data_IF_273440896625
#
_entry.id   IF_273440896625
#
_cell.length_a   1.000
_cell.length_b   1.000
_cell.length_c   1.000
_cell.angle_alpha   90.00
_cell.angle_beta   90.00
_cell.angle_gamma   90.00
#
_symmetry.space_group_name_H-M   'P 1'
#
loop_
_entity.id
_entity.type
_entity.pdbx_description
1 polymer ?
#
# COMPACT_ATOMS: atom_id res chain seq x y z
N UNK A 1 -20.69 27.64 2.58
CA UNK A 1 -20.45 26.07 3.05
C UNK A 1 -20.87 25.46 2.11
N UNK A 2 -19.07 25.23 0.98
CA UNK A 2 -19.41 24.85 0.16
C UNK A 2 -17.56 23.63 -0.09
N UNK A 3 -17.48 23.42 0.85
CA UNK A 3 -16.25 23.21 0.95
C UNK A 3 -15.66 21.79 1.13
N UNK A 4 -17.17 20.80 1.65
CA UNK A 4 -16.68 19.57 2.18
C UNK A 4 -17.67 18.65 1.32
N UNK A 5 -17.70 18.64 0.34
CA UNK A 5 -18.80 18.40 -1.03
C UNK A 5 -17.02 17.41 -2.12
N UNK A 6 -15.62 17.73 -1.53
CA UNK A 6 -14.97 17.36 -2.41
C UNK A 6 -14.47 15.69 -2.76
N UNK A 7 -14.79 15.14 -1.47
CA UNK A 7 -15.15 13.98 -1.27
C UNK A 7 -15.49 12.68 -1.47
N UNK A 8 -14.90 11.25 -1.94
CA UNK A 8 -16.40 10.77 -2.76
C UNK A 8 -17.01 10.25 -1.49
N UNK A 9 -16.59 9.72 -0.34
CA UNK A 9 -17.58 9.96 1.00
C UNK A 9 -18.49 10.51 1.09
N UNK A 10 -18.48 11.96 1.19
CA UNK A 10 -19.73 13.06 1.37
C UNK A 10 -20.56 12.50 0.47
N UNK A 11 -20.49 11.95 -0.97
CA UNK A 11 -21.56 11.87 -2.05
C UNK A 11 -22.01 10.90 -1.57
N UNK A 12 -21.65 9.60 -1.24
CA UNK A 12 -22.49 9.02 -0.33
C UNK A 12 -23.33 9.03 0.77
N UNK A 13 -23.05 10.12 2.03
CA UNK A 13 -23.55 10.91 2.80
C UNK A 13 -24.69 11.51 2.46
N UNK A 14 -24.14 12.08 1.48
CA UNK A 14 -25.22 12.77 0.94
C UNK A 14 -26.85 11.84 0.44
N UNK A 15 -26.28 10.98 -0.27
CA UNK A 15 -26.91 10.00 -0.81
C UNK A 15 -28.16 9.05 0.25
N UNK A 16 -27.57 8.84 1.53
CA UNK A 16 -27.95 8.17 2.81
C UNK A 16 -28.85 9.04 3.46
N UNK A 17 -27.93 10.68 3.34
CA UNK A 17 -29.01 11.56 4.25
C UNK A 17 -30.23 12.02 3.76
N UNK A 18 -30.17 11.87 2.08
CA UNK A 18 -32.01 11.98 1.85
C UNK A 18 -32.56 10.86 1.51
N UNK A 19 -32.03 9.90 2.29
CA UNK A 19 -32.84 8.61 2.55
C UNK A 19 -33.20 7.85 0.96
N UNK A 20 -32.38 7.74 0.10
CA UNK A 20 -32.46 7.59 -1.21
C UNK A 20 -32.60 5.80 -0.31
N UNK A 21 -31.84 5.06 0.40
CA UNK A 21 -32.44 3.70 0.50
C UNK A 21 -33.82 3.10 1.24
N UNK A 22 -34.15 4.46 1.50
CA UNK A 22 -35.56 3.89 2.19
C UNK A 22 -36.97 4.48 1.39
N UNK A 23 -36.48 4.41 -0.01
CA UNK A 23 -37.41 4.49 -0.81
C UNK A 23 -38.36 3.90 -1.39
N UNK A 24 -37.24 2.43 -0.74
CA UNK A 24 -38.14 1.11 -0.91
C UNK A 24 -38.75 0.70 -0.08
N UNK A 25 -39.29 1.44 0.86
CA UNK A 25 -39.57 0.87 2.26
C UNK A 25 -41.24 0.63 1.81
N UNK A 26 -41.65 -0.40 2.29
CA UNK A 26 -42.96 -1.23 2.40
C UNK A 26 -43.91 -0.18 3.15
N UNK A 27 -45.49 -0.08 3.05
CA UNK A 27 -46.21 0.90 4.51
C UNK A 27 -46.42 2.06 3.88
N UNK A 28 -45.83 2.98 3.03
CA UNK A 28 -45.64 4.38 3.07
C UNK A 28 -47.13 4.64 2.27
N UNK A 29 -47.54 5.92 2.05
CA UNK A 29 -48.38 6.48 1.43
C UNK A 29 -47.95 6.72 0.01
N UNK A 30 -48.70 6.16 -1.10
CA UNK A 30 -48.42 6.98 -2.67
C UNK A 30 -47.83 8.31 -2.51
N UNK A 31 -48.42 9.15 -1.71
CA UNK A 31 -47.93 10.85 -1.79
C UNK A 31 -47.22 10.93 -1.36
N UNK A 32 -46.40 10.10 -0.61
CA UNK A 32 -45.07 10.42 0.40
C UNK A 32 -44.27 9.88 -0.48
N UNK A 33 -44.41 8.41 -0.66
CA UNK A 33 -43.34 8.17 -2.01
C UNK A 33 -43.53 8.64 -3.05
N UNK A 34 -44.09 9.47 -3.39
CA UNK A 34 -43.85 10.27 -4.83
C UNK A 34 -43.20 11.52 -4.54
N UNK A 35 -43.46 11.97 -3.25
CA UNK A 35 -42.37 13.37 -2.75
C UNK A 35 -41.11 13.04 -2.36
N UNK A 36 -40.75 11.45 -1.69
CA UNK A 36 -39.65 11.04 -1.27
C UNK A 36 -38.83 10.86 -2.95
N UNK A 37 -39.58 9.91 -3.65
CA UNK A 37 -39.20 9.68 -5.33
C UNK A 37 -38.43 11.05 -5.98
N UNK A 38 -39.32 12.04 -5.84
CA UNK A 38 -38.78 13.82 -6.57
C UNK A 38 -38.14 14.25 -5.76
N UNK A 39 -37.81 13.94 -4.60
CA UNK A 39 -36.26 14.26 -3.48
C UNK A 39 -35.40 13.56 -3.87
N UNK A 40 -35.42 12.08 -3.98
CA UNK A 40 -34.04 11.57 -4.05
C UNK A 40 -34.02 11.64 -5.86
N UNK A 41 -34.82 12.10 -7.17
CA UNK A 41 -33.58 12.56 -8.41
C UNK A 41 -33.33 13.62 -8.01
N UNK A 42 -33.95 14.57 -7.88
CA UNK A 42 -32.93 15.75 -7.42
C UNK A 42 -31.76 15.79 -6.66
N UNK A 43 -31.70 15.34 -5.64
CA UNK A 43 -30.45 14.41 -5.02
C UNK A 43 -29.29 13.49 -5.51
N UNK A 44 -30.28 12.41 -6.64
CA UNK A 44 -29.00 11.97 -7.46
C UNK A 44 -28.50 12.86 -8.48
N UNK A 45 -29.16 13.67 -9.26
CA UNK A 45 -28.91 15.35 -10.61
C UNK A 45 -28.10 15.79 -9.95
N UNK A 46 -27.86 16.52 -8.41
CA UNK A 46 -26.59 16.89 -7.36
C UNK A 46 -25.47 16.29 -7.50
N UNK A 47 -25.50 14.42 -7.25
CA UNK A 47 -24.66 14.18 -7.28
C UNK A 47 -23.93 13.54 -8.15
N UNK A 48 -24.61 13.43 -9.17
CA UNK A 48 -24.05 12.82 -10.80
C UNK A 48 -23.02 14.43 -10.97
N UNK A 49 -23.99 15.64 -11.59
CA UNK A 49 -23.41 16.95 -11.56
C UNK A 49 -22.05 17.12 -10.70
N UNK A 50 -22.15 16.69 -9.61
CA UNK A 50 -20.76 16.72 -8.67
C UNK A 50 -19.75 15.76 -8.74
N UNK A 51 -19.73 14.45 -9.24
CA UNK A 51 -19.18 13.60 -9.91
C UNK A 51 -18.39 13.75 -11.20
N UNK A 52 -19.27 14.54 -12.17
CA UNK A 52 -19.03 15.02 -13.41
C UNK A 52 -17.92 16.57 -13.10
N UNK A 53 -18.28 17.28 -12.32
CA UNK A 53 -17.09 18.39 -11.94
C UNK A 53 -16.17 17.32 -11.38
N UNK A 54 -15.61 16.82 -10.53
CA UNK A 54 -14.54 16.61 -9.76
C UNK A 54 -13.59 15.42 -11.31
N UNK A 55 -14.66 14.44 -11.51
CA UNK A 55 -13.89 14.34 -12.98
C UNK A 55 -13.52 14.52 -14.01
N UNK A 56 -13.85 16.25 -14.22
CA UNK A 56 -13.45 17.30 -15.10
C UNK A 56 -12.39 18.05 -14.59
N UNK A 57 -12.64 18.26 -13.47
CA UNK A 57 -11.27 19.04 -12.82
C UNK A 57 -10.08 18.21 -12.74
N UNK A 58 -9.98 16.87 -12.36
CA UNK A 58 -8.89 16.09 -12.45
C UNK A 58 -8.40 15.61 -13.55
N UNK A 59 -9.21 15.01 -14.75
CA UNK A 59 -8.53 15.43 -16.20
C UNK A 59 -8.10 16.23 -16.72
N UNK A 60 -8.58 17.85 -16.27
CA UNK A 60 -7.41 19.12 -16.56
C UNK A 60 -6.26 19.05 -15.45
N UNK A 61 -6.54 18.89 -14.18
CA UNK A 61 -5.48 18.88 -13.77
C UNK A 61 -4.06 18.12 -14.01
N UNK A 62 -4.59 16.87 -14.52
CA UNK A 62 -3.29 16.20 -15.42
C UNK A 62 -3.09 15.91 -16.46
N UNK A 63 -3.78 16.96 -17.43
CA UNK A 63 -3.46 16.89 -18.62
C UNK A 63 -2.10 17.38 -19.05
N UNK A 64 -1.28 16.89 -19.45
CA UNK A 64 0.29 16.89 -20.47
C UNK A 64 0.11 18.29 -20.90
N UNK A 65 1.14 19.03 -20.57
CA UNK A 65 1.71 19.82 -21.87
C UNK A 65 2.27 19.57 -23.01
N UNK A 66 1.65 19.70 -23.99
CA UNK A 66 2.11 19.68 -25.54
C UNK A 66 3.47 18.79 -25.35
N UNK A 67 4.67 19.63 -24.73
CA UNK A 67 6.07 19.32 -24.71
C UNK A 67 6.40 18.48 -23.76
N UNK A 68 5.17 17.40 -23.03
CA UNK A 68 5.95 16.36 -22.27
C UNK A 68 5.19 15.01 -23.08
N UNK A 69 4.61 15.03 -24.42
CA UNK A 69 3.69 13.74 -24.93
C UNK A 69 4.96 13.01 -25.48
N UNK A 70 5.03 11.37 -24.97
CA UNK A 70 5.58 10.77 -25.10
C UNK A 70 6.29 10.00 -24.14
N UNK A 71 6.77 11.11 -23.05
CA UNK A 71 7.34 10.90 -22.26
C UNK A 71 6.88 9.72 -20.99
N UNK A 72 8.21 9.20 -19.97
CA UNK A 72 7.99 8.47 -18.78
C UNK A 72 6.87 9.30 -18.02
N UNK A 73 7.22 10.95 -17.90
CA UNK A 73 6.74 11.59 -17.01
C UNK A 73 5.05 11.46 -17.47
N UNK A 74 4.60 11.32 -18.35
CA UNK A 74 3.66 11.20 -18.92
C UNK A 74 2.78 10.17 -18.60
N UNK A 75 3.45 9.11 -18.79
CA UNK A 75 3.23 7.48 -18.33
C UNK A 75 2.53 7.92 -16.99
N UNK A 76 3.47 8.36 -15.92
CA UNK A 76 3.27 9.10 -14.52
C UNK A 76 2.25 9.50 -14.21
N UNK A 77 1.86 10.56 -14.95
CA UNK A 77 0.97 11.96 -14.68
C UNK A 77 -0.22 10.97 -15.22
N UNK A 78 -0.58 10.07 -15.98
CA UNK A 78 -2.04 9.24 -16.55
C UNK A 78 -2.19 8.46 -15.28
N UNK A 79 -0.74 7.69 -14.78
CA UNK A 79 -1.25 6.67 -13.63
C UNK A 79 -1.93 7.21 -12.58
N UNK A 80 -1.50 8.57 -11.95
CA UNK A 80 -1.57 9.45 -11.34
C UNK A 80 -3.22 9.60 -11.49
N UNK A 81 -3.77 9.88 -12.38
CA UNK A 81 -5.00 10.27 -13.05
C UNK A 81 -5.92 9.40 -12.87
N UNK A 82 -5.28 8.03 -13.41
CA UNK A 82 -6.38 6.93 -13.39
C UNK A 82 -6.65 6.67 -11.37
N UNK A 83 -5.37 6.67 -10.78
CA UNK A 83 -5.65 6.25 -9.70
C UNK A 83 -6.81 7.73 -8.44
N UNK A 84 -6.61 8.52 -8.75
CA UNK A 84 -7.29 9.76 -8.82
C UNK A 84 -8.76 9.72 -9.08
N UNK A 85 -9.05 8.91 -10.43
CA UNK A 85 -10.17 9.32 -10.96
C UNK A 85 -10.99 7.74 -10.19
N UNK A 86 -10.26 6.55 -9.55
CA UNK A 86 -11.17 5.46 -9.44
C UNK A 86 -12.27 5.68 -8.55
N UNK A 87 -12.23 6.45 -7.10
CA UNK A 87 -13.47 6.20 -6.38
C UNK A 87 -14.38 6.82 -7.02
N UNK A 88 -14.61 8.16 -8.07
CA UNK A 88 -15.48 8.43 -8.72
C UNK A 88 -15.88 7.69 -9.69
N UNK A 89 -15.57 7.22 -10.86
CA UNK A 89 -15.71 6.31 -11.36
C UNK A 89 -17.01 4.86 -10.47
N UNK A 90 -16.13 4.64 -9.70
CA UNK A 90 -16.66 3.34 -8.95
C UNK A 90 -18.45 4.43 -8.18
N UNK A 91 -18.14 5.57 -7.90
CA UNK A 91 -19.73 5.73 -7.71
C UNK A 91 -20.33 6.66 -8.66
N UNK A 92 -20.03 6.79 -10.01
CA UNK A 92 -20.57 7.04 -10.89
C UNK A 92 -21.00 5.64 -11.31
N UNK A 93 -20.57 4.51 -11.19
CA UNK A 93 -21.15 3.05 -11.47
C UNK A 93 -22.67 2.96 -10.85
N UNK A 94 -22.22 3.18 -9.38
CA UNK A 94 -23.74 2.74 -8.39
C UNK A 94 -24.54 4.15 -8.69
N UNK A 95 -24.06 5.37 -8.72
CA UNK A 95 -25.11 6.10 -9.67
C UNK A 95 -26.05 5.68 -10.53
N UNK A 96 -25.75 4.92 -11.65
CA UNK A 96 -26.46 4.34 -12.53
C UNK A 96 -27.35 3.23 -12.14
N UNK A 97 -26.21 2.72 -11.25
CA UNK A 97 -27.72 1.39 -10.76
C UNK A 97 -28.69 1.69 -10.09
N UNK A 98 -28.28 2.98 -8.96
CA UNK A 98 -29.61 3.32 -8.09
C UNK A 98 -30.26 4.16 -8.92
N UNK A 99 -30.29 5.15 -10.17
CA UNK A 99 -31.00 5.45 -11.32
C UNK A 99 -31.54 4.37 -11.48
N UNK A 100 -31.26 3.64 -12.29
CA UNK A 100 -31.79 2.61 -12.79
C UNK A 100 -33.05 2.07 -11.79
N UNK A 101 -33.05 1.54 -10.60
CA UNK A 101 -34.01 0.75 -9.53
C UNK A 101 -34.90 1.83 -9.11
N UNK A 102 -34.66 3.53 -9.02
CA UNK A 102 -35.63 4.66 -9.08
C UNK A 102 -36.73 4.42 -9.81
N UNK A 103 -35.81 4.60 -11.50
CA UNK A 103 -36.48 4.82 -12.90
C UNK A 103 -37.75 3.00 -12.70
N UNK A 104 -37.41 2.15 -12.29
CA UNK A 104 -38.43 0.68 -12.23
C UNK A 104 -39.49 1.12 -11.06
N UNK A 105 -39.01 1.88 -10.08
CA UNK A 105 -39.79 1.77 -8.79
C UNK A 105 -41.14 3.23 -9.21
N UNK A 106 -40.49 4.35 -9.88
CA UNK A 106 -41.29 4.94 -10.71
C UNK A 106 -42.76 4.41 -11.32
N UNK A 107 -42.09 3.70 -12.83
CA UNK A 107 -42.76 2.48 -13.29
C UNK A 107 -43.49 1.90 -12.87
N UNK A 108 -43.07 1.17 -11.64
CA UNK A 108 -44.21 0.28 -10.89
C UNK A 108 -45.07 1.04 -9.84
N UNK A 109 -44.94 2.28 -9.62
CA UNK A 109 -46.11 3.26 -8.41
C UNK A 109 -46.73 4.02 -9.64
N UNK A 110 -46.49 4.21 -10.87
CA UNK A 110 -46.83 4.93 -12.36
C UNK A 110 -47.97 3.78 -12.78
N UNK A 111 -48.20 2.38 -12.86
CA UNK A 111 -48.70 1.31 -13.28
C UNK A 111 -49.45 0.83 -11.82
N UNK A 112 -49.82 1.69 -11.02
CA UNK A 112 -50.30 0.65 -9.98
C UNK A 112 -49.68 -0.54 -9.33
N UNK A 113 -48.64 -1.01 -9.77
CA UNK A 113 -48.00 -2.35 -9.59
C UNK A 113 -46.66 -2.23 -8.08
N UNK A 114 -47.08 -3.87 -7.64
CA UNK A 114 -46.27 -4.13 -6.68
C UNK A 114 -44.85 -3.03 -6.50
N UNK A 115 -44.31 -2.20 -5.40
CA UNK A 115 -43.17 -1.74 -4.87
C UNK A 115 -42.13 -3.18 -5.21
N UNK A 116 -40.96 -2.68 -6.07
CA UNK A 116 -40.01 -3.64 -6.70
C UNK A 116 -39.06 -4.44 -5.33
N UNK A 117 -38.25 -5.34 -5.30
CA UNK A 117 -37.43 -5.74 -4.06
C UNK A 117 -36.72 -4.57 -3.98
N UNK A 118 -36.36 -4.13 -2.57
CA UNK A 118 -35.70 -2.96 -1.85
C UNK A 118 -34.24 -2.89 -2.94
N UNK A 119 -33.53 -1.80 -2.82
CA UNK A 119 -31.97 -1.43 -3.54
C UNK A 119 -31.38 -0.82 -2.61
N UNK A 120 -30.84 -1.60 -1.44
CA UNK A 120 -29.79 -0.85 -0.74
C UNK A 120 -28.27 -0.56 -1.23
N UNK A 121 -27.46 -0.03 -0.58
CA UNK A 121 -26.01 0.28 -1.47
C UNK A 121 -25.36 0.60 0.10
N UNK A 122 -24.16 0.25 0.01
CA UNK A 122 -23.11 0.88 0.57
C UNK A 122 -22.92 2.17 1.34
N UNK A 123 -22.36 2.27 2.43
CA UNK A 123 -22.45 3.33 3.89
C UNK A 123 -20.98 3.98 3.07
N UNK A 124 -20.01 3.16 2.94
CA UNK A 124 -18.44 3.99 3.37
C UNK A 124 -18.25 3.22 1.71
N UNK A 125 -16.62 4.48 1.34
CA UNK A 125 -16.09 4.14 -0.10
C UNK A 125 -14.60 4.19 0.72
N UNK A 126 -14.05 3.23 0.38
CA UNK A 126 -12.60 2.98 1.42
C UNK A 126 -11.51 2.04 0.11
N UNK A 127 -10.43 2.89 -0.01
CA UNK A 127 -9.53 2.43 -0.81
C UNK A 127 -8.09 2.90 -0.57
N UNK A 128 -7.31 2.29 -1.36
CA UNK A 128 -5.72 2.98 -1.38
C UNK A 128 -5.13 4.15 -2.65
N UNK A 129 -5.33 5.20 -2.34
CA UNK A 129 -4.69 5.93 -3.50
C UNK A 129 -3.75 5.96 -4.07
N UNK A 130 -2.13 4.85 -3.67
CA UNK A 130 -1.28 4.52 -4.33
C UNK A 130 -1.44 3.23 -5.19
N UNK A 131 -2.44 2.19 -4.66
CA UNK A 131 -2.40 1.37 -5.81
C UNK A 131 -3.83 1.85 -6.62
N UNK A 132 -5.08 2.41 -6.49
CA UNK A 132 -6.02 3.15 -7.59
C UNK A 132 -7.05 1.87 -6.81
N UNK A 133 -7.04 1.24 -5.91
CA UNK A 133 -8.03 -0.02 -5.73
C UNK A 133 -8.92 0.85 -4.44
N UNK A 134 -10.11 0.57 -4.88
CA UNK A 134 -11.47 1.04 -4.27
C UNK A 134 -12.70 0.46 -4.25
N UNK A 135 -13.30 0.37 -2.85
CA UNK A 135 -14.37 -0.55 -2.36
C UNK A 135 -15.72 0.17 -1.99
N UNK A 136 -16.77 -0.35 -2.51
CA UNK A 136 -17.60 0.44 -1.73
C UNK A 136 -18.24 -1.14 -0.49
N UNK A 137 -18.34 -0.57 0.68
CA UNK A 137 -18.77 -1.66 2.03
C UNK A 137 -19.56 -1.07 3.18
N UNK A 138 -19.90 -1.96 3.63
CA UNK A 138 -20.67 -1.16 4.84
C UNK A 138 -19.45 -0.75 6.15
N UNK A 139 -20.22 -0.59 7.42
CA UNK A 139 -18.81 -0.18 8.32
C UNK A 139 -17.84 -1.79 8.55
N UNK A 140 -18.37 -2.65 9.04
CA UNK A 140 -17.13 -3.73 9.18
C UNK A 140 -16.54 -3.81 8.21
N UNK A 141 -16.95 -3.68 7.09
CA UNK A 141 -15.87 -4.01 5.80
C UNK A 141 -14.99 -2.48 5.82
N UNK A 142 -15.16 -1.86 6.43
CA UNK A 142 -14.47 -0.80 6.28
C UNK A 142 -13.37 -0.69 7.72
N UNK A 143 -14.04 -1.20 8.73
CA UNK A 143 -13.20 -1.46 9.86
C UNK A 143 -12.08 -2.38 9.37
N UNK A 144 -12.57 -3.66 8.97
CA UNK A 144 -11.43 -4.56 8.21
C UNK A 144 -10.17 -4.06 7.71
N UNK A 145 -10.63 -2.67 6.46
CA UNK A 145 -9.45 -2.27 6.02
C UNK A 145 -9.11 -1.56 6.33
N UNK A 146 -9.52 -0.93 7.38
CA UNK A 146 -8.33 0.09 8.61
C UNK A 146 -7.58 -0.60 9.34
N UNK A 147 -7.45 -1.82 9.49
CA UNK A 147 -6.70 -3.08 10.47
C UNK A 147 -6.18 -3.80 9.36
N UNK A 148 -6.48 -3.91 7.74
CA UNK A 148 -5.62 -4.33 6.73
C UNK A 148 -4.60 -3.21 6.91
N UNK A 149 -4.52 -1.80 6.88
CA UNK A 149 -3.31 -0.99 6.70
C UNK A 149 -2.90 -0.86 7.23
N UNK A 150 -3.22 -1.05 9.08
CA UNK A 150 -2.74 -0.49 10.04
C UNK A 150 -1.50 -1.83 9.81
N UNK A 151 -2.05 -3.03 9.52
CA UNK A 151 -0.64 -4.29 9.53
C UNK A 151 0.41 -4.15 8.67
N UNK A 152 -0.39 -3.55 7.43
CA UNK A 152 0.29 -3.39 6.61
C UNK A 152 1.30 -2.23 6.63
N UNK A 153 0.97 -1.09 7.57
CA UNK A 153 2.70 0.01 7.48
C UNK A 153 3.12 -0.64 8.84
N UNK A 154 2.51 -1.73 9.70
CA UNK A 154 3.70 -2.14 10.73
C UNK A 154 4.52 -3.55 10.42
N UNK A 155 4.19 -3.47 8.88
CA UNK A 155 5.01 -4.49 8.21
C UNK A 155 6.07 -3.79 7.49
N UNK A 156 5.47 -2.81 7.03
CA UNK A 156 6.43 -2.11 6.29
C UNK A 156 7.64 -1.26 7.13
N UNK A 157 7.23 -0.97 8.27
CA UNK A 157 7.99 -0.82 9.44
C UNK A 157 9.33 -1.69 9.77
N UNK A 158 7.81 -3.16 9.72
CA UNK A 158 9.59 -4.43 10.10
C UNK A 158 10.55 -4.02 9.08
N UNK A 159 10.16 -4.10 7.99
CA UNK A 159 10.73 -4.43 6.74
C UNK A 159 11.75 -3.30 6.55
N UNK A 160 11.43 -2.00 6.80
CA UNK A 160 12.47 -1.02 6.35
C UNK A 160 13.47 -0.89 8.20
N UNK A 161 13.18 -1.91 9.37
CA UNK A 161 13.97 -2.20 10.20
C UNK A 161 15.27 -3.84 9.68
N UNK A 162 14.56 -4.18 9.37
CA UNK A 162 15.23 -5.57 8.37
C UNK A 162 16.67 -5.20 7.54
N UNK A 163 16.58 -3.97 6.66
CA UNK A 163 17.72 -3.42 5.94
C UNK A 163 18.98 -2.99 6.44
N UNK A 164 19.11 -2.20 7.40
CA UNK A 164 20.03 -2.25 8.44
C UNK A 164 20.44 -2.90 9.36
N UNK A 165 19.76 -4.12 9.56
CA UNK A 165 19.89 -5.44 10.47
C UNK A 165 20.79 -6.48 9.67
N UNK A 166 20.26 -6.20 8.06
CA UNK A 166 21.20 -6.92 6.82
C UNK A 166 22.44 -6.38 7.05
N UNK A 167 22.48 -4.88 6.93
CA UNK A 167 23.83 -4.37 6.63
C UNK A 167 24.16 -4.37 7.84
N UNK A 168 23.91 -4.66 9.07
CA UNK A 168 24.61 -4.90 9.89
C UNK A 168 25.27 -6.37 10.32
N UNK A 169 24.85 -6.90 10.03
CA UNK A 169 24.81 -8.76 10.03
C UNK A 169 26.15 -8.83 8.94
N UNK A 170 26.26 -8.07 8.00
CA UNK A 170 27.38 -8.11 6.39
C UNK A 170 28.49 -7.39 7.10
N UNK A 171 28.36 -6.52 7.69
CA UNK A 171 29.87 -5.72 8.57
C UNK A 171 30.36 -7.03 9.68
N UNK A 172 29.36 -7.24 10.44
CA UNK A 172 30.29 -8.21 11.68
C UNK A 172 30.81 -9.78 11.29
N UNK A 173 30.05 -10.19 9.65
CA UNK A 173 30.23 -10.77 9.24
C UNK A 173 31.51 -10.87 8.87
N UNK A 174 31.92 -9.47 7.95
CA UNK A 174 33.12 -9.48 7.76
C UNK A 174 34.63 -9.11 8.62
N UNK A 175 33.79 -8.54 9.96
CA UNK A 175 34.76 -8.18 10.82
C UNK A 175 35.23 -9.54 11.80
N UNK A 176 34.21 -10.45 11.98
CA UNK A 176 34.55 -12.14 12.39
C UNK A 176 35.69 -12.31 11.11
N UNK A 177 35.27 -12.12 9.80
CA UNK A 177 36.63 -12.81 8.75
C UNK A 177 38.20 -12.37 8.60
N UNK A 178 37.65 -10.97 9.13
CA UNK A 178 39.03 -10.34 9.66
C UNK A 178 39.79 -10.48 10.40
N UNK A 179 39.10 -10.84 11.71
CA UNK A 179 39.85 -11.48 13.10
C UNK A 179 40.47 -12.96 12.82
N UNK A 180 39.55 -13.78 12.31
CA UNK A 180 39.77 -15.10 11.97
C UNK A 180 41.18 -14.93 11.28
N UNK A 181 41.42 -14.10 10.29
CA UNK A 181 42.65 -13.77 9.23
C UNK A 181 43.72 -13.59 10.30
N UNK A 182 43.83 -13.12 10.51
CA UNK A 182 44.94 -12.15 12.51
C UNK A 182 44.97 -13.15 12.87
N UNK A 183 44.04 -14.08 13.73
CA UNK A 183 43.65 -15.08 14.30
C UNK A 183 45.11 -16.45 13.79
N UNK A 184 44.90 -16.22 12.35
CA UNK A 184 45.64 -17.36 11.65
C UNK A 184 46.91 -17.21 11.53
N UNK A 185 47.48 -15.47 11.15
CA UNK A 185 48.38 -15.08 10.86
C UNK A 185 49.39 -14.83 12.36
N UNK A 186 48.73 -14.81 13.22
CA UNK A 186 49.59 -14.75 14.63
C UNK A 186 49.87 -16.13 14.74
N UNK A 187 48.86 -17.09 14.80
CA UNK A 187 48.97 -18.30 15.05
C UNK A 187 50.46 -18.92 14.08
N UNK A 188 50.32 -18.63 13.03
CA UNK A 188 51.41 -19.23 12.05
C UNK A 188 52.63 -18.15 12.47
N UNK A 189 52.97 -16.98 12.92
CA UNK A 189 54.04 -16.27 13.03
C UNK A 189 54.51 -16.92 14.36
N UNK A 190 53.75 -17.44 15.26
CA UNK A 190 53.79 -17.98 16.61
C UNK A 190 54.44 -19.41 15.82
N UNK A 191 54.32 -20.52 15.23
CA UNK A 191 54.99 -21.87 14.76
C UNK A 191 56.20 -21.17 14.46
N UNK A 192 56.42 -20.18 13.49
CA UNK A 192 57.30 -19.73 12.53
C UNK A 192 58.94 -19.78 13.64
N UNK A 193 58.56 -18.62 14.38
CA UNK A 193 59.23 -18.16 15.62
C UNK A 193 59.77 -19.56 16.55
N UNK A 194 58.97 -20.36 16.85
CA UNK A 194 58.88 -21.83 17.54
C UNK A 194 59.87 -22.42 16.72
N UNK A 195 59.60 -22.30 15.13
CA UNK A 195 60.37 -23.34 14.61
C UNK A 195 61.83 -22.50 14.22
N UNK A 196 62.22 -21.12 14.89
CA UNK A 196 63.46 -21.04 14.22
C UNK A 196 63.85 -20.84 15.55
N UNK A 197 63.50 -20.89 17.13
CA UNK A 197 63.76 -21.27 18.15
C UNK A 197 64.62 -22.96 18.28
N UNK A 198 63.59 -23.82 17.29
CA UNK A 198 64.02 -24.91 17.34
C UNK A 198 65.45 -25.11 16.41
N UNK A 199 65.23 -24.52 15.60
CA UNK A 199 66.74 -24.76 15.00
C UNK A 199 67.73 -23.95 15.06
N UNK A 200 67.79 -22.93 16.30
CA UNK A 200 68.74 -22.49 16.66
C UNK A 200 69.17 -23.73 17.66
N UNK A 201 68.82 -24.08 18.13
CA UNK A 201 68.93 -25.40 19.30
C UNK A 201 69.77 -26.31 19.11
N UNK A 202 69.14 -26.90 17.46
CA UNK A 202 69.80 -27.77 17.08
C UNK A 202 71.05 -27.69 16.07
N UNK A 203 71.43 -26.00 15.73
CA UNK A 203 72.39 -26.02 15.63
C UNK A 203 73.31 -25.53 16.69
N UNK A 204 72.72 -25.19 17.37
CA UNK A 204 73.98 -25.19 18.78
C UNK A 204 74.26 -26.51 19.29
N UNK A 205 73.42 -27.33 19.38
CA UNK A 205 73.51 -28.66 19.85
C UNK A 205 75.18 -29.48 19.10
N UNK A 206 74.79 -28.83 17.64
CA UNK A 206 76.60 -29.49 16.77
C UNK A 206 76.86 -28.87 16.50
N UNK A 207 77.25 -27.70 16.72
CA UNK A 207 78.54 -27.03 17.24
C UNK A 207 79.11 -27.35 18.25
N UNK A 208 78.37 -27.82 19.80
CA UNK A 208 78.88 -28.22 20.50
C UNK A 208 79.22 -29.91 20.67
N UNK A 209 78.68 -30.69 19.65
CA UNK A 209 78.95 -31.89 19.29
C UNK A 209 80.48 -32.14 18.39
N UNK A 210 80.24 -31.16 17.39
CA UNK A 210 81.63 -31.32 16.52
C UNK A 210 82.53 -30.40 17.22
N UNK A 211 82.47 -30.18 18.51
CA UNK A 211 83.54 -29.35 19.19
C UNK A 211 84.82 -30.47 19.88
N UNK A 212 84.11 -31.77 19.88
CA UNK A 212 84.67 -32.67 20.56
C UNK A 212 85.30 -33.97 20.86
N UNK A 213 85.60 -33.86 18.90
CA UNK A 213 85.79 -35.34 17.99
C UNK A 213 87.21 -35.01 17.99
N UNK A 214 88.50 -34.11 18.73
CA UNK A 214 89.50 -33.80 18.03
C UNK A 214 90.93 -33.68 18.99
N UNK A 215 90.65 -34.31 19.68
CA UNK A 215 91.90 -34.28 20.93
C UNK A 215 91.45 -36.00 21.76
N UNK A 216 93.04 -36.96 20.87
CA UNK A 216 93.17 -37.83 21.93
C UNK A 216 93.77 -39.09 21.22
N UNK A 217 94.79 -39.30 21.13
CA UNK A 217 95.68 -40.63 20.80
C UNK A 217 96.96 -40.49 19.72
N UNK A 218 98.24 -40.27 20.86
CA UNK A 218 98.95 -40.98 21.53
C UNK A 218 99.06 -42.06 20.94
#
# INVERSE_FOLDING_TARGET
MAADLYEPQAILDHLHRANVPGLFEVGISEREQRTRLEHAKKTLDEADKFIQRSISSLKTQYTPDKKKRGSSDEQALKEKLRKSLAPYLLLETLLKEIRGQVQKLEDAIAAGKLIPPGFEFDEYIFGDSETGEWFLGDHEAYDLWQYALDVKQRLNGFMEQREPLHQQMKTLKQAIDATKREAQEAKRSLRKQQETKGRFRMVFALLTLGGLGGIGFA
#
